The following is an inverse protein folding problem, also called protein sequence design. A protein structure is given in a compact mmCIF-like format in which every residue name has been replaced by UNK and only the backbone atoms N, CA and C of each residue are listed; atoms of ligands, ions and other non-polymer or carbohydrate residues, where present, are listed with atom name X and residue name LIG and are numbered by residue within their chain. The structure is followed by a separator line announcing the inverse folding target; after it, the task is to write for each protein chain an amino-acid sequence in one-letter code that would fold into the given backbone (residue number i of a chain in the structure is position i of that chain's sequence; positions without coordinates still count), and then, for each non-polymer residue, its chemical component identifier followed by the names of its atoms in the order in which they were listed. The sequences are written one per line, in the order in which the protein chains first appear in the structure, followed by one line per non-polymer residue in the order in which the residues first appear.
data_IF_453422456510
#
_entry.id   IF_453422456510
#
_cell.length_a   1.000
_cell.length_b   1.000
_cell.length_c   1.000
_cell.angle_alpha   90.00
_cell.angle_beta   90.00
_cell.angle_gamma   90.00
#
_symmetry.space_group_name_H-M   'P 1'
#
loop_
_entity.id
_entity.type
_entity.pdbx_description
1 polymer ?
#
# COMPACT_ATOMS: atom_id res chain seq x y z
N UNK A 1 10.36 9.26 8.15
CA UNK A 1 10.27 10.48 7.45
C UNK A 1 11.64 10.93 6.65
N UNK A 2 12.65 10.24 7.14
CA UNK A 2 13.69 10.76 6.48
C UNK A 2 14.09 10.40 5.23
N UNK A 3 13.55 9.23 4.35
CA UNK A 3 14.22 8.85 3.32
C UNK A 3 13.44 9.49 2.14
N UNK A 4 11.78 10.06 2.70
CA UNK A 4 10.94 10.57 2.02
C UNK A 4 11.69 11.86 1.55
N UNK A 5 12.07 13.27 2.26
CA UNK A 5 12.54 13.93 2.46
C UNK A 5 13.64 13.96 1.83
N UNK A 6 14.75 13.19 1.77
CA UNK A 6 15.90 12.95 0.61
C UNK A 6 15.29 12.58 -0.53
N UNK A 7 14.14 11.97 -0.75
CA UNK A 7 13.84 11.45 -2.06
C UNK A 7 13.67 12.90 -2.55
N UNK A 8 12.76 13.61 -2.23
CA UNK A 8 12.13 15.08 -2.68
C UNK A 8 13.28 15.85 -2.86
N UNK A 9 13.99 15.87 -1.66
CA UNK A 9 15.58 17.00 -2.37
C UNK A 9 16.40 16.65 -3.55
N UNK A 10 16.24 15.38 -3.74
CA UNK A 10 16.68 14.44 -4.93
C UNK A 10 15.97 14.79 -6.20
N UNK A 11 15.06 15.18 -6.31
CA UNK A 11 14.11 15.69 -7.16
C UNK A 11 13.23 14.55 -7.78
N UNK A 12 13.16 13.06 -7.02
CA UNK A 12 12.27 12.55 -7.62
C UNK A 12 10.49 12.58 -7.59
N UNK A 13 10.42 12.31 -8.45
CA UNK A 13 9.12 12.92 -9.07
C UNK A 13 8.27 11.19 -9.40
N UNK A 14 6.70 11.84 -9.41
CA UNK A 14 5.63 10.32 -9.57
C UNK A 14 6.58 9.90 -11.24
N UNK A 15 6.81 10.79 -12.37
CA UNK A 15 6.69 10.34 -13.41
C UNK A 15 8.54 9.23 -13.07
N UNK A 16 9.52 9.69 -12.51
CA UNK A 16 10.01 8.90 -12.31
C UNK A 16 10.70 7.43 -11.50
N UNK A 17 9.66 7.36 -10.63
CA UNK A 17 9.33 6.55 -10.28
C UNK A 17 8.87 5.53 -11.28
N UNK A 18 7.66 5.69 -12.01
CA UNK A 18 6.69 5.11 -12.73
C UNK A 18 8.23 4.67 -14.06
N UNK A 19 8.84 5.50 -14.30
CA UNK A 19 10.38 5.08 -15.06
C UNK A 19 10.98 4.23 -14.98
N UNK A 20 11.29 4.08 -13.29
CA UNK A 20 12.28 2.90 -12.63
C UNK A 20 11.23 1.37 -12.98
N UNK A 21 9.98 1.72 -12.77
CA UNK A 21 9.30 0.37 -12.77
C UNK A 21 9.27 -0.13 -14.07
N UNK A 22 9.50 0.74 -14.84
CA UNK A 22 9.32 0.35 -16.44
C UNK A 22 10.85 -0.29 -16.68
N UNK A 23 11.66 0.54 -16.55
CA UNK A 23 13.08 -0.39 -16.27
C UNK A 23 13.01 -1.65 -15.66
N UNK A 24 12.70 -1.73 -14.53
CA UNK A 24 12.44 -3.00 -14.46
C UNK A 24 12.25 -3.97 -14.52
N UNK A 25 11.08 -3.80 -15.09
CA UNK A 25 10.31 -4.52 -15.69
C UNK A 25 11.03 -4.98 -17.40
N UNK A 26 11.92 -3.84 -17.78
CA UNK A 26 12.23 -4.41 -18.94
C UNK A 26 13.36 -5.13 -18.89
N UNK A 27 14.21 -5.00 -17.92
CA UNK A 27 15.28 -5.63 -17.48
C UNK A 27 15.01 -7.26 -16.73
N UNK A 28 13.38 -7.80 -16.90
CA UNK A 28 13.01 -9.18 -16.57
C UNK A 28 12.39 -9.24 -15.06
N UNK A 29 12.43 -8.00 -14.61
CA UNK A 29 11.52 -8.26 -13.40
C UNK A 29 10.15 -8.72 -13.37
N UNK A 30 9.90 -10.09 -13.03
CA UNK A 30 8.63 -10.68 -13.10
C UNK A 30 7.37 -10.33 -11.79
N UNK A 31 8.32 -10.34 -10.63
CA UNK A 31 7.77 -10.44 -9.71
C UNK A 31 6.54 -9.27 -9.42
N UNK A 32 5.24 -9.37 -8.92
CA UNK A 32 4.79 -8.10 -8.55
C UNK A 32 5.11 -6.81 -8.02
N UNK A 33 4.82 -5.92 -8.58
CA UNK A 33 5.43 -4.42 -7.88
C UNK A 33 3.92 -3.93 -7.73
N UNK A 34 4.51 -3.46 -6.01
CA UNK A 34 3.45 -2.47 -5.37
C UNK A 34 3.94 -1.66 -4.82
N UNK A 35 3.49 -0.29 -5.26
CA UNK A 35 3.73 1.10 -5.15
C UNK A 35 3.34 1.28 -4.02
N UNK A 36 4.12 1.97 -3.03
CA UNK A 36 3.92 2.20 -1.59
C UNK A 36 3.92 3.61 -1.43
N UNK A 37 3.35 4.69 -1.06
CA UNK A 37 3.53 6.12 -0.52
C UNK A 37 2.08 6.53 0.02
N UNK A 38 2.46 8.19 0.37
CA UNK A 38 1.72 9.37 0.53
C UNK A 38 0.37 9.12 0.34
N UNK A 39 -1.43 9.77 -0.15
CA UNK A 39 -2.31 10.02 -1.09
C UNK A 39 -1.92 11.42 -1.81
N UNK A 40 -1.68 12.68 -0.60
CA UNK A 40 -1.49 13.50 -1.32
C UNK A 40 -0.92 13.88 -2.44
N UNK A 41 0.17 12.73 -2.92
CA UNK A 41 0.97 13.06 -4.61
C UNK A 41 0.47 12.53 -5.64
N UNK A 42 -0.61 11.16 -5.44
CA UNK A 42 -1.73 10.49 -5.92
C UNK A 42 -2.98 11.64 -6.76
N UNK A 43 -3.37 12.47 -5.80
CA UNK A 43 -3.85 13.24 -5.80
C UNK A 43 -4.23 14.53 -6.92
N UNK A 44 -2.28 15.42 -6.28
CA UNK A 44 -1.91 16.12 -7.49
C UNK A 44 -1.50 15.67 -8.57
N UNK A 45 -1.21 14.33 -8.73
CA UNK A 45 -1.20 13.38 -10.13
C UNK A 45 -2.47 13.55 -10.86
N UNK A 46 -3.61 13.48 -10.50
CA UNK A 46 -4.41 12.86 -10.29
C UNK A 46 -4.66 11.42 -10.62
N UNK A 47 -5.88 11.02 -9.95
CA UNK A 47 -5.83 9.74 -9.30
C UNK A 47 -6.39 8.57 -10.46
N UNK A 48 -6.98 8.71 -11.39
CA UNK A 48 -7.36 8.01 -12.40
C UNK A 48 -5.74 8.02 -13.45
N UNK A 49 -5.27 9.07 -13.70
CA UNK A 49 -4.16 9.50 -14.53
C UNK A 49 -2.80 8.55 -13.84
N UNK A 50 -2.68 8.37 -12.50
CA UNK A 50 -1.85 8.07 -11.99
C UNK A 50 -2.21 6.46 -11.79
N UNK A 51 -3.45 5.82 -11.73
CA UNK A 51 -3.87 4.48 -11.71
C UNK A 51 -3.48 3.94 -13.54
N UNK A 52 -3.47 4.69 -13.80
CA UNK A 52 -3.51 4.65 -15.65
C UNK A 52 -1.65 4.37 -15.87
N UNK A 53 -1.28 5.21 -15.67
CA UNK A 53 0.32 5.31 -16.05
C UNK A 53 0.73 4.05 -15.17
N UNK A 54 0.66 3.84 -14.00
CA UNK A 54 1.45 2.88 -12.90
C UNK A 54 0.93 1.26 -13.69
N UNK A 55 -0.07 1.08 -13.79
CA UNK A 55 -0.83 0.12 -15.12
C UNK A 55 0.28 0.01 -16.11
N UNK A 56 0.51 0.72 -17.08
CA UNK A 56 1.33 0.93 -17.85
C UNK A 56 2.68 0.98 -18.03
N UNK A 57 2.82 1.70 -16.35
CA UNK A 57 5.27 0.79 -16.31
C UNK A 57 4.23 -0.47 -16.13
N UNK A 58 3.80 -1.18 -15.43
CA UNK A 58 4.12 -2.65 -14.88
C UNK A 58 3.75 -2.97 -13.49
N UNK A 59 3.26 -1.77 -13.01
CA UNK A 59 2.95 -1.80 -11.62
C UNK A 59 1.30 -2.45 -11.25
N UNK A 60 1.52 -3.66 -9.84
CA UNK A 60 0.20 -3.92 -10.00
C UNK A 60 -0.70 -3.71 -8.82
N UNK A 61 -0.40 -2.25 -7.89
CA UNK A 61 -1.22 -2.10 -6.72
C UNK A 61 -0.81 -1.20 -6.14
N UNK A 62 -1.17 -0.63 -4.78
CA UNK A 62 -1.08 -0.06 -4.24
C UNK A 62 -1.09 -0.18 -2.98
N UNK A 63 -0.21 0.54 -1.96
CA UNK A 63 -0.28 0.72 -0.68
C UNK A 63 -0.18 2.02 0.12
N UNK A 64 -1.40 2.82 0.38
CA UNK A 64 -1.64 4.57 0.79
C UNK A 64 -1.26 4.49 2.20
N UNK A 65 -0.42 4.55 2.77
CA UNK A 65 -0.52 4.80 4.20
C UNK A 65 -1.19 5.96 4.45
N UNK A 66 -1.75 6.72 4.35
CA UNK A 66 -2.73 7.57 5.24
C UNK A 66 -3.84 8.02 4.97
N UNK A 67 -4.26 7.01 3.86
CA UNK A 67 -5.82 7.50 2.83
C UNK A 67 -6.64 6.06 3.59
N UNK A 68 -7.24 5.96 5.02
CA UNK A 68 -8.35 5.13 5.73
C UNK A 68 -9.15 4.70 4.71
N UNK A 69 -9.31 3.03 5.09
CA UNK A 69 -10.70 2.37 4.01
C UNK A 69 -11.61 3.04 3.93
N UNK A 70 -12.15 3.75 4.67
CA UNK A 70 -13.34 4.17 5.06
C UNK A 70 -13.51 5.35 3.65
N UNK A 71 -12.64 6.33 3.53
CA UNK A 71 -12.06 7.18 2.58
C UNK A 71 -11.97 6.58 0.77
N UNK A 72 -11.13 5.36 1.15
CA UNK A 72 -10.90 5.06 -0.54
C UNK A 72 -11.01 4.58 -1.29
N UNK A 73 -12.79 4.76 -0.90
CA UNK A 73 -13.89 3.57 -1.98
C UNK A 73 -13.55 4.25 -3.21
N UNK A 74 -13.55 5.64 -3.18
CA UNK A 74 -13.34 6.13 -4.72
C UNK A 74 -11.96 5.43 -5.09
N UNK A 75 -10.77 5.84 -4.65
CA UNK A 75 -9.54 5.42 -4.97
C UNK A 75 -9.54 3.60 -5.72
N UNK A 76 -9.86 2.59 -4.45
CA UNK A 76 -10.31 1.51 -4.57
C UNK A 76 -11.17 0.70 -6.03
N UNK A 77 -12.01 2.09 -6.35
CA UNK A 77 -13.15 1.58 -7.27
C UNK A 77 -12.32 2.04 -8.34
N UNK A 78 -11.66 3.33 -9.09
CA UNK A 78 -10.41 2.81 -9.54
C UNK A 78 -9.16 2.07 -10.20
N UNK A 79 -8.89 1.82 -8.78
CA UNK A 79 -7.91 0.02 -9.12
C UNK A 79 -8.31 -0.42 -9.79
N UNK A 80 -9.47 -1.00 -9.19
CA UNK A 80 -10.36 -2.25 -9.05
C UNK A 80 -10.53 -2.37 -11.01
N UNK A 81 -11.26 -1.19 -11.39
CA UNK A 81 -11.70 -0.99 -12.63
C UNK A 81 -10.11 -1.35 -13.71
N UNK A 82 -9.48 -1.37 -13.25
CA UNK A 82 -7.61 -1.42 -13.59
C UNK A 82 -6.91 -2.40 -13.85
N UNK A 83 -7.56 -3.14 -12.57
CA UNK A 83 -6.69 -4.49 -12.51
C UNK A 83 -5.62 -4.42 -11.53
N UNK A 84 -5.95 -2.92 -10.58
CA UNK A 84 -4.66 -2.58 -9.64
C UNK A 84 -5.16 -3.41 -8.77
N UNK A 85 -4.65 -3.77 -7.81
CA UNK A 85 -5.19 -4.10 -6.50
C UNK A 85 -4.73 -2.78 -5.36
N UNK A 86 -5.75 -2.63 -4.23
CA UNK A 86 -5.41 -1.61 -3.26
C UNK A 86 -5.38 -2.48 -2.00
N UNK A 87 -4.13 -2.70 -1.78
CA UNK A 87 -3.80 -3.26 -0.21
C UNK A 87 -4.09 -2.19 0.91
N UNK A 88 -4.53 -2.66 1.84
CA UNK A 88 -5.03 -1.68 3.02
C UNK A 88 -3.94 -2.15 4.32
N UNK A 89 -3.68 -0.93 4.91
CA UNK A 89 -2.78 -1.64 6.26
C UNK A 89 -3.49 -1.45 7.37
N UNK A 90 -3.37 -2.93 7.83
CA UNK A 90 -3.93 -3.13 9.12
C UNK A 90 -2.92 -2.92 10.15
N UNK A 91 -3.20 -2.14 11.82
CA UNK A 91 -2.25 -2.28 12.81
C UNK A 91 -2.54 -3.06 13.62
N UNK A 92 -2.18 -3.02 14.99
CA UNK A 92 -2.32 -3.95 16.03
C UNK A 92 -3.69 -3.13 16.68
N UNK A 93 -3.54 -2.04 16.73
CA UNK A 93 -5.35 -1.08 17.37
C UNK A 93 -6.06 -1.15 16.32
N UNK A 94 -5.98 -1.88 15.26
CA UNK A 94 -7.11 -1.83 14.40
C UNK A 94 -8.44 -3.15 14.80
N UNK A 95 -9.32 -2.32 15.25
CA UNK A 95 -10.39 -3.06 15.75
C UNK A 95 -11.25 -4.32 14.95
N UNK A 96 -11.86 -5.49 15.73
CA UNK A 96 -11.82 -6.09 15.06
C UNK A 96 -13.35 -6.24 13.97
N UNK A 97 -14.05 -4.94 14.13
CA UNK A 97 -14.77 -4.52 13.26
C UNK A 97 -14.35 -4.00 11.78
N UNK A 98 -13.12 -3.65 11.78
CA UNK A 98 -12.21 -2.77 10.91
C UNK A 98 -11.82 -4.08 9.98
N UNK A 99 -11.19 -5.03 10.96
CA UNK A 99 -10.35 -6.20 10.66
C UNK A 99 -11.59 -6.93 8.95
N UNK A 100 -12.90 -6.93 10.13
CA UNK A 100 -13.81 -7.64 8.98
C UNK A 100 -14.40 -6.89 7.98
N UNK A 101 -14.41 -5.78 7.69
CA UNK A 101 -14.52 -4.67 6.62
C UNK A 101 -13.12 -4.67 5.95
N UNK A 102 -11.79 -5.00 6.23
CA UNK A 102 -10.59 -4.69 5.21
C UNK A 102 -10.61 -6.59 4.94
N UNK A 103 -11.18 -7.24 5.47
CA UNK A 103 -11.04 -8.66 4.39
C UNK A 103 -11.99 -8.89 3.51
N UNK A 104 -12.84 -7.90 3.11
CA UNK A 104 -14.21 -8.10 2.01
C UNK A 104 -13.26 -7.00 0.96
N UNK A 105 -12.29 -6.58 1.73
CA UNK A 105 -12.01 -5.36 0.61
C UNK A 105 -10.40 -5.30 0.51
N UNK A 106 -9.94 -6.08 1.03
CA UNK A 106 -8.69 -7.12 0.70
C UNK A 106 -8.72 -7.69 -0.77
N UNK A 107 -8.24 -7.53 -1.88
CA UNK A 107 -8.40 -8.04 -3.03
C UNK A 107 -7.23 -9.67 -3.35
N UNK A 108 -6.17 -8.98 -2.21
CA UNK A 108 -4.67 -10.17 -2.61
C UNK A 108 -4.02 -10.51 -1.36
N UNK A 109 -3.82 -9.30 -0.60
CA UNK A 109 -3.22 -9.19 1.01
C UNK A 109 -3.57 -8.12 1.68
N UNK A 110 -3.08 -8.73 3.00
CA UNK A 110 -3.20 -7.68 3.97
C UNK A 110 -1.94 -7.02 4.56
N UNK A 111 -2.00 -5.86 4.35
CA UNK A 111 -0.33 -5.21 5.15
C UNK A 111 -0.12 -5.07 6.42
N UNK A 112 0.34 -5.94 7.43
CA UNK A 112 -0.09 -5.87 8.87
C UNK A 112 1.27 -5.12 9.17
N UNK A 113 1.02 -3.56 9.60
CA UNK A 113 2.01 -3.19 10.31
C UNK A 113 2.65 -3.65 12.03
N UNK A 114 3.54 -4.00 12.44
CA UNK A 114 3.79 -4.22 13.63
C UNK A 114 4.48 -3.47 14.34
N UNK A 115 4.34 -1.75 14.13
CA UNK A 115 4.29 -0.83 15.25
C UNK A 115 3.07 0.27 15.19
N UNK A 116 3.15 0.82 16.25
CA UNK A 116 2.50 1.96 16.49
C UNK A 116 3.21 3.32 16.96
N UNK A 117 4.39 3.05 16.29
CA UNK A 117 5.65 3.97 16.27
C UNK A 117 6.61 4.02 15.70
N UNK A 118 6.91 5.22 15.36
CA UNK A 118 8.28 5.78 14.59
C UNK A 118 9.91 5.11 15.06
N UNK A 119 10.19 4.84 14.04
CA UNK A 119 12.22 4.32 13.82
C UNK A 119 12.75 4.76 15.52
N UNK A 120 12.87 3.27 15.91
CA UNK A 120 13.86 3.53 16.79
C UNK A 120 13.36 2.01 17.86
N UNK A 121 14.54 1.96 18.36
CA UNK A 121 15.07 0.61 19.71
C UNK A 121 13.63 -0.28 19.74
N UNK A 122 13.29 -1.91 19.36
CA UNK A 122 13.57 -2.65 20.08
C UNK A 122 13.67 -3.60 19.29
N UNK A 123 14.09 -4.79 19.40
CA UNK A 123 14.51 -6.10 18.77
C UNK A 123 13.56 -7.04 19.17
N UNK A 124 12.73 -6.90 19.31
CA UNK A 124 11.65 -7.80 19.71
C UNK A 124 9.86 -7.29 18.95
N UNK A 125 9.67 -8.41 17.90
CA UNK A 125 8.79 -9.07 17.64
C UNK A 125 7.84 -9.19 18.55
N UNK A 126 7.26 -7.83 19.12
CA UNK A 126 6.14 -7.90 19.66
C UNK A 126 5.44 -9.39 19.63
N UNK A 127 4.51 -9.80 21.05
CA UNK A 127 3.75 -11.14 21.16
C UNK A 127 2.15 -10.66 20.44
N UNK A 128 2.04 -9.43 20.19
CA UNK A 128 1.08 -8.98 19.38
C UNK A 128 0.95 -9.42 18.11
N UNK A 129 1.92 -9.53 17.80
CA UNK A 129 1.72 -9.74 16.03
C UNK A 129 1.31 -11.06 15.87
N UNK A 130 1.52 -11.95 16.85
CA UNK A 130 0.58 -13.61 16.58
C UNK A 130 -0.68 -13.58 16.72
N UNK A 131 -0.95 -12.71 17.68
CA UNK A 131 -2.51 -12.57 18.26
C UNK A 131 -3.27 -11.69 16.89
N UNK A 132 -2.22 -10.83 16.34
CA UNK A 132 -3.17 -9.79 14.99
C UNK A 132 -3.07 -10.71 14.10
N UNK A 133 -2.19 -11.52 13.33
CA UNK A 133 -2.36 -12.79 12.53
C UNK A 133 -3.24 -13.23 12.78
N UNK A 134 -3.37 -14.24 13.83
CA UNK A 134 -4.86 -14.81 14.07
C UNK A 134 -6.32 -14.09 13.75
N UNK A 135 -6.34 -12.88 14.77
CA UNK A 135 -7.19 -12.09 14.36
C UNK A 135 -7.40 -11.24 12.63
N UNK A 136 -6.68 -11.07 12.04
CA UNK A 136 -6.44 -11.11 10.44
C UNK A 136 -7.13 -12.49 9.80
N UNK A 137 -6.52 -13.37 9.88
CA UNK A 137 -6.79 -14.76 9.88
C UNK A 137 -8.59 -15.30 9.90
N UNK A 138 -9.01 -15.07 10.98
CA UNK A 138 -10.51 -15.55 11.07
C UNK A 138 -11.00 -14.28 10.61
N UNK A 139 -10.68 -13.56 9.68
CA UNK A 139 -11.70 -12.68 9.04
C UNK A 139 -11.08 -12.43 7.59
N UNK A 140 -10.27 -13.36 7.13
CA UNK A 140 -9.74 -13.46 5.69
C UNK A 140 -9.93 -14.59 5.46
N UNK A 141 -10.17 -15.42 5.73
CA UNK A 141 -10.27 -16.77 5.63
C UNK A 141 -11.48 -17.06 5.06
N UNK A 142 -12.02 -17.19 4.02
CA UNK A 142 -13.10 -18.01 3.09
C UNK A 142 -12.55 -18.37 1.52
#
# INVERSE_FOLDING_TARGET
QHANNVALENGITVPKCLELVSKARASGLTVPIILMGYYNPILKYGEEKMIEDSAKAGANGYIVVDLPPEEAGQFRSICARRGMSYVPLVAPATTDERLKVLSTIADSFIYVVSRMGTTGALTEVSSDISTLCERVRKFSGS
#
